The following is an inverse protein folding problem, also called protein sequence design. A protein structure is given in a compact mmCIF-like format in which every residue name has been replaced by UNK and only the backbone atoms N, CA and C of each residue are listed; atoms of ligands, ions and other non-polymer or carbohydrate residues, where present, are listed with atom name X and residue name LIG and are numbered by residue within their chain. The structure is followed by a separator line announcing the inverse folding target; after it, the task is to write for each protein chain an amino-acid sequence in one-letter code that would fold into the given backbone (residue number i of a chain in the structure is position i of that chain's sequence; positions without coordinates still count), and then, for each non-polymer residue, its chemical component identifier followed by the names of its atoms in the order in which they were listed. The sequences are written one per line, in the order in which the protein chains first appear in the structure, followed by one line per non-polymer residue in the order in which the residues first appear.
data_IF_379139373142
#
_entry.id   IF_379139373142
#
_cell.length_a   1.000
_cell.length_b   1.000
_cell.length_c   1.000
_cell.angle_alpha   90.00
_cell.angle_beta   90.00
_cell.angle_gamma   90.00
#
_symmetry.space_group_name_H-M   'P 1'
#
loop_
_entity.id
_entity.type
_entity.pdbx_description
1 polymer ?
#
# COMPACT_ATOMS: atom_id res chain seq x y z
N UNK A 1 13.09 3.07 20.25
CA UNK A 1 11.41 3.19 20.57
C UNK A 1 11.59 4.89 21.15
N UNK A 2 11.08 5.82 20.73
CA UNK A 2 12.17 7.48 20.23
C UNK A 2 10.41 7.87 20.95
N UNK A 3 10.40 8.02 22.47
CA UNK A 3 9.63 9.20 22.78
C UNK A 3 9.53 10.57 23.10
N UNK A 4 8.93 10.74 22.19
CA UNK A 4 8.79 12.44 22.23
C UNK A 4 7.00 12.98 22.91
N UNK A 5 7.78 13.74 23.80
CA UNK A 5 6.10 14.69 24.40
C UNK A 5 6.42 15.71 23.93
N UNK A 6 5.39 15.88 23.17
CA UNK A 6 5.03 17.64 22.82
C UNK A 6 3.91 18.09 23.47
N UNK A 7 3.50 18.95 23.79
CA UNK A 7 2.47 20.17 24.89
C UNK A 7 1.42 19.58 24.36
N UNK A 8 1.06 19.27 25.65
CA UNK A 8 -0.73 19.51 26.59
C UNK A 8 -1.89 19.37 25.43
N UNK A 9 -1.92 17.34 25.34
CA UNK A 9 -2.81 16.68 25.99
C UNK A 9 -2.99 15.32 24.96
N UNK A 10 -1.86 15.29 23.85
CA UNK A 10 -1.88 13.91 23.40
C UNK A 10 -0.45 13.32 24.50
N UNK A 11 -0.89 11.95 24.68
CA UNK A 11 0.15 11.49 24.74
C UNK A 11 0.52 9.97 23.64
N UNK A 12 1.80 10.28 22.57
CA UNK A 12 1.70 9.76 21.71
C UNK A 12 3.19 8.94 21.40
N UNK A 13 3.47 7.61 20.75
CA UNK A 13 4.37 6.73 20.72
C UNK A 13 4.82 6.90 19.16
N UNK A 14 5.99 6.61 18.80
CA UNK A 14 6.26 6.28 16.93
C UNK A 14 7.14 4.79 17.60
N UNK A 15 6.94 4.47 16.69
CA UNK A 15 7.73 2.99 15.98
C UNK A 15 8.28 3.26 14.40
N UNK A 16 9.56 3.50 14.43
CA UNK A 16 10.16 4.12 13.23
C UNK A 16 11.45 2.74 12.62
N UNK A 17 10.85 2.42 11.78
CA UNK A 17 11.75 1.22 11.19
C UNK A 17 12.63 1.86 9.90
N UNK A 18 13.92 1.84 10.16
CA UNK A 18 14.65 2.72 9.27
C UNK A 18 14.53 2.12 7.51
N UNK A 19 15.22 1.19 7.97
CA UNK A 19 14.92 -0.16 6.20
C UNK A 19 14.47 -1.49 6.80
N UNK A 20 13.32 -1.20 5.88
CA UNK A 20 12.39 -2.30 6.07
C UNK A 20 12.75 -3.81 5.23
N UNK A 21 12.75 -4.80 5.72
CA UNK A 21 13.30 -6.23 5.74
C UNK A 21 12.50 -7.00 5.39
N UNK A 22 12.13 -8.22 4.57
CA UNK A 22 11.12 -9.21 4.22
C UNK A 22 10.95 -9.73 5.83
N UNK A 23 11.58 -9.99 7.00
CA UNK A 23 11.47 -10.53 8.25
C UNK A 23 10.64 -9.25 8.89
N UNK A 24 10.40 -7.80 8.68
CA UNK A 24 9.60 -6.95 9.61
C UNK A 24 8.38 -7.08 9.12
N UNK A 25 8.11 -7.74 7.98
CA UNK A 25 6.49 -8.03 7.70
C UNK A 25 5.59 -8.39 8.25
N UNK A 26 5.26 -7.85 9.82
CA UNK A 26 4.35 -8.14 10.27
C UNK A 26 3.59 -7.45 11.12
N UNK A 27 2.77 -8.11 12.15
CA UNK A 27 1.59 -7.50 12.74
C UNK A 27 3.01 -6.42 14.62
N UNK A 28 2.54 -5.32 14.59
CA UNK A 28 2.95 -4.57 15.43
C UNK A 28 2.05 -4.07 16.46
N UNK A 29 2.09 -4.14 17.90
CA UNK A 29 1.35 -3.86 18.75
C UNK A 29 1.77 -2.66 19.83
N UNK A 30 0.82 -1.35 19.68
CA UNK A 30 1.24 -0.39 20.50
C UNK A 30 0.48 -0.64 22.34
N UNK A 31 1.21 -0.55 23.23
CA UNK A 31 0.31 -1.02 23.84
C UNK A 31 0.77 0.18 25.30
N UNK A 32 -0.58 0.66 25.68
CA UNK A 32 -1.17 2.45 26.33
C UNK A 32 -1.01 2.00 28.09
N UNK A 33 0.02 2.01 28.98
CA UNK A 33 0.12 1.72 30.08
C UNK A 33 -0.24 2.91 30.63
N UNK A 34 -1.40 2.80 31.82
CA UNK A 34 -1.52 3.58 33.02
C UNK A 34 -1.30 3.19 34.15
N UNK A 35 -2.09 3.80 35.63
CA UNK A 35 -2.51 3.39 36.93
C UNK A 35 -3.87 2.64 36.64
N UNK A 36 -4.92 3.20 35.77
CA UNK A 36 -5.75 2.86 35.81
C UNK A 36 -6.02 1.16 34.69
N UNK A 37 -5.05 1.00 34.30
CA UNK A 37 -5.05 -0.66 33.74
C UNK A 37 -4.15 -0.17 32.07
N UNK A 38 -4.25 -1.37 30.97
CA UNK A 38 -3.67 -1.14 29.85
C UNK A 38 -4.82 -1.34 28.93
N UNK A 39 -4.35 -0.62 27.73
CA UNK A 39 -5.28 -0.43 26.31
C UNK A 39 -4.10 -1.17 25.10
N UNK A 40 -4.72 -1.48 24.03
CA UNK A 40 -3.30 -1.96 23.02
C UNK A 40 -4.29 -1.49 21.79
N UNK A 41 -3.33 -1.04 20.60
CA UNK A 41 -3.87 -1.31 19.55
C UNK A 41 -2.83 -1.68 18.47
N UNK A 42 -3.20 -2.57 17.41
CA UNK A 42 -2.68 -3.30 16.59
C UNK A 42 -2.09 -2.54 14.69
N UNK A 43 -1.14 -2.34 14.37
CA UNK A 43 -1.21 -2.18 12.88
C UNK A 43 -0.01 -3.54 12.65
N UNK A 44 -0.49 -3.71 10.63
CA UNK A 44 0.07 -4.55 10.59
C UNK A 44 0.69 -3.96 9.24
N UNK A 45 2.43 -4.24 9.28
CA UNK A 45 3.32 -3.91 8.19
C UNK A 45 3.41 -4.51 6.87
N UNK A 46 2.63 -4.18 5.38
CA UNK A 46 2.94 -5.09 4.57
C UNK A 46 3.46 -4.77 3.48
N UNK A 47 3.49 -5.96 2.56
CA UNK A 47 4.91 -5.82 1.60
C UNK A 47 3.84 -4.97 0.09
N UNK A 48 4.79 -3.26 0.43
CA UNK A 48 4.07 -3.16 -1.09
C UNK A 48 4.38 -3.63 -2.44
N UNK A 49 3.48 -4.40 -2.92
CA UNK A 49 4.09 -4.60 -4.28
C UNK A 49 3.68 -3.78 -5.14
N UNK A 50 5.06 -3.28 -5.26
CA UNK A 50 5.12 -1.88 -6.71
C UNK A 50 5.33 -2.60 -8.08
N UNK A 51 4.27 -2.67 -8.68
CA UNK A 51 3.87 -3.84 -10.16
C UNK A 51 4.44 -2.33 -10.73
N UNK A 52 6.02 -2.70 -11.79
CA UNK A 52 6.49 -1.97 -12.19
C UNK A 52 5.69 -1.90 -13.50
N UNK A 53 5.00 -0.44 -13.83
CA UNK A 53 4.19 -0.28 -14.96
C UNK A 53 4.59 -0.52 -16.61
N UNK A 54 6.00 -1.12 -16.59
CA UNK A 54 6.19 -1.63 -17.88
C UNK A 54 5.47 -2.95 -17.85
N UNK A 55 5.14 -3.52 -16.64
CA UNK A 55 4.24 -4.97 -16.84
C UNK A 55 2.61 -4.71 -17.46
N UNK A 56 2.54 -3.81 -16.93
CA UNK A 56 1.04 -3.34 -17.07
C UNK A 56 1.05 -2.92 -19.29
N UNK A 57 2.08 -2.02 -19.63
CA UNK A 57 1.57 -1.71 -20.70
C UNK A 57 1.50 -2.39 -21.82
N UNK A 58 2.27 -3.46 -22.28
CA UNK A 58 2.01 -4.46 -22.96
C UNK A 58 0.45 -5.01 -22.93
N UNK A 59 0.05 -4.55 -21.85
CA UNK A 59 -1.76 -5.49 -22.61
C UNK A 59 -2.10 -3.96 -22.23
N UNK A 60 -2.23 -2.79 -21.96
CA UNK A 60 -3.34 -1.81 -22.52
C UNK A 60 -2.88 -1.46 -24.25
N UNK A 61 -1.60 -1.53 -24.38
CA UNK A 61 -1.13 -1.30 -26.11
C UNK A 61 -1.77 -2.75 -26.67
N UNK A 62 -1.64 -3.36 -26.16
CA UNK A 62 -2.44 -4.67 -27.62
C UNK A 62 -3.75 -4.49 -27.09
N UNK A 63 -4.16 -4.39 -26.17
CA UNK A 63 -6.03 -4.34 -26.34
C UNK A 63 -6.39 -2.84 -26.77
N UNK A 64 -5.96 -1.93 -26.99
CA UNK A 64 -5.93 -0.82 -27.86
C UNK A 64 -5.89 -1.63 -29.35
N UNK A 65 -4.82 -1.51 -29.48
CA UNK A 65 -4.28 -2.48 -30.99
C UNK A 65 -5.67 -3.44 -31.33
N UNK A 66 -6.52 -4.19 -30.62
CA UNK A 66 -7.07 -5.14 -30.92
C UNK A 66 -8.17 -4.47 -31.49
N UNK A 67 -8.71 -3.21 -30.39
CA UNK A 67 -10.01 -2.42 -30.70
C UNK A 67 -10.07 -1.67 -32.11
N UNK A 68 -9.26 -1.29 -32.35
CA UNK A 68 -8.98 -1.11 -33.74
C UNK A 68 -8.85 -1.49 -34.74
N UNK A 69 -8.42 -2.58 -34.57
CA UNK A 69 -8.46 -3.85 -35.91
C UNK A 69 -9.59 -4.03 -36.11
N UNK A 70 -10.60 -4.86 -34.73
CA UNK A 70 -11.66 -4.63 -34.69
C UNK A 70 -13.18 -4.09 -35.09
N UNK A 71 -12.83 -2.71 -34.85
CA UNK A 71 -13.46 -1.81 -35.61
C UNK A 71 -13.23 -1.49 -37.31
N UNK A 72 -12.52 -1.60 -37.32
CA UNK A 72 -11.84 -1.37 -39.08
C UNK A 72 -12.31 -2.53 -39.68
N UNK A 73 -12.40 -3.68 -38.95
CA UNK A 73 -13.00 -4.94 -39.58
C UNK A 73 -14.84 -4.89 -40.06
N UNK A 74 -15.56 -4.34 -38.89
CA UNK A 74 -16.77 -3.78 -38.93
C UNK A 74 -17.09 -3.06 -40.14
N UNK A 75 -16.18 -1.67 -39.71
CA UNK A 75 -16.44 -1.02 -41.08
C UNK A 75 -16.65 -1.53 -42.60
N UNK A 76 -15.49 -2.57 -42.52
CA UNK A 76 -15.10 -2.66 -43.97
C UNK A 76 -16.42 -4.20 -44.36
N UNK A 77 -17.17 -4.59 -43.52
CA UNK A 77 -17.72 -5.67 -43.33
C UNK A 77 -19.50 -5.02 -43.64
N UNK A 78 -19.71 -3.97 -43.44
CA UNK A 78 -20.40 -3.21 -43.54
C UNK A 78 -20.66 -2.46 -44.38
N UNK A 79 -19.94 -2.28 -45.58
CA UNK A 79 -19.56 -1.42 -46.54
C UNK A 79 -20.33 -2.50 -47.84
#
# INVERSE_FOLDING_TARGET
ISTSRVNDEELYSVLLIRKVLTIDFDAYNCTASNSMGLSWASTRLIESTNFPVHFMMPGVVGGVLAILVIALAIVWANK
#
